data_IF_830830257889
#
_entry.id   IF_830830257889
#
_cell.length_a   1.000
_cell.length_b   1.000
_cell.length_c   1.000
_cell.angle_alpha   90.00
_cell.angle_beta   90.00
_cell.angle_gamma   90.00
#
_symmetry.space_group_name_H-M   'P 1'
#
loop_
_entity.id
_entity.type
_entity.pdbx_description
1 polymer ?
#
# COMPACT_ATOMS: atom_id res chain seq x y z
N UNK A 1 -4.38 -11.05 -29.55
CA UNK A 1 -3.97 -10.27 -28.50
C UNK A 1 -4.57 -8.48 -29.16
N UNK A 2 -5.41 -8.14 -27.64
CA UNK A 2 -6.11 -7.15 -27.62
C UNK A 2 -4.66 -5.87 -26.98
N UNK A 3 -4.55 -5.24 -27.55
CA UNK A 3 -3.70 -3.78 -27.02
C UNK A 3 -4.69 -3.25 -26.06
N UNK A 4 -3.82 -3.44 -24.87
CA UNK A 4 -4.44 -2.59 -23.70
C UNK A 4 -5.02 -3.39 -22.63
N UNK A 5 -5.19 -4.25 -22.79
CA UNK A 5 -5.69 -5.46 -21.71
C UNK A 5 -5.19 -4.97 -20.44
N UNK A 6 -5.93 -5.41 -19.11
CA UNK A 6 -5.04 -5.75 -18.02
C UNK A 6 -4.82 -6.99 -17.23
N UNK A 7 -3.39 -7.80 -17.21
CA UNK A 7 -3.69 -9.32 -17.13
C UNK A 7 -4.31 -9.76 -16.02
N UNK A 8 -4.56 -10.82 -15.71
CA UNK A 8 -5.17 -11.63 -14.86
C UNK A 8 -4.36 -11.46 -13.15
N UNK A 9 -4.66 -11.57 -12.03
CA UNK A 9 -4.23 -11.40 -11.13
C UNK A 9 -3.24 -11.94 -10.92
N UNK A 10 -2.22 -11.61 -10.13
CA UNK A 10 -1.27 -12.65 -9.64
C UNK A 10 -0.44 -12.32 -8.62
N UNK A 11 -0.11 -13.41 -7.55
CA UNK A 11 1.46 -13.55 -6.41
C UNK A 11 1.94 -12.95 -6.71
N UNK A 12 2.61 -11.39 -5.47
CA UNK A 12 3.48 -10.70 -5.78
C UNK A 12 4.92 -11.53 -5.92
N UNK A 13 5.84 -11.50 -6.42
CA UNK A 13 6.94 -11.72 -6.31
C UNK A 13 8.36 -10.76 -5.45
N UNK A 14 9.01 -11.16 -5.21
CA UNK A 14 10.24 -10.33 -4.68
C UNK A 14 10.49 -8.91 -5.57
N UNK A 15 10.04 -9.23 -6.85
CA UNK A 15 10.72 -8.03 -7.54
C UNK A 15 9.40 -6.71 -7.61
N UNK A 16 8.41 -7.46 -7.26
CA UNK A 16 7.02 -6.49 -7.04
C UNK A 16 6.95 -5.41 -5.96
N UNK A 17 7.63 -6.18 -4.45
CA UNK A 17 8.14 -6.00 -3.22
C UNK A 17 9.02 -4.70 -3.82
N UNK A 18 10.07 -4.74 -4.37
CA UNK A 18 11.06 -4.07 -4.65
C UNK A 18 10.51 -2.89 -5.40
N UNK A 19 9.62 -2.95 -6.22
CA UNK A 19 9.03 -2.14 -6.83
C UNK A 19 8.10 -1.16 -6.13
N UNK A 20 7.19 -1.26 -5.36
CA UNK A 20 6.34 -1.11 -3.97
C UNK A 20 7.08 -0.62 -3.14
N UNK A 21 8.36 -1.41 -2.68
CA UNK A 21 9.46 -0.31 -1.74
C UNK A 21 10.09 1.20 -1.80
N UNK A 22 10.04 1.07 -3.10
CA UNK A 22 10.71 2.50 -4.52
C UNK A 22 9.99 3.01 -4.46
N UNK A 23 8.19 2.44 -4.45
CA UNK A 23 7.58 4.09 -4.55
C UNK A 23 6.66 4.31 -3.18
N UNK A 24 7.13 3.75 -2.01
CA UNK A 24 6.72 3.59 -0.73
C UNK A 24 7.21 5.46 -0.11
N UNK A 25 7.86 5.71 -0.25
CA UNK A 25 8.38 7.44 0.30
C UNK A 25 7.20 8.35 -0.93
N UNK A 26 7.23 8.11 -2.10
CA UNK A 26 5.76 9.10 -2.61
C UNK A 26 4.76 8.55 -2.11
N UNK A 27 4.43 7.19 -1.75
CA UNK A 27 2.73 6.81 -0.95
C UNK A 27 3.25 8.19 -0.30
N UNK A 28 3.79 7.91 0.56
CA UNK A 28 4.02 8.22 2.48
C UNK A 28 3.93 9.83 2.57
N UNK A 29 4.49 10.50 1.39
CA UNK A 29 4.43 11.70 0.98
C UNK A 29 3.30 12.57 0.77
N UNK A 30 2.73 11.59 -0.26
CA UNK A 30 1.37 12.00 -1.00
C UNK A 30 0.19 12.03 0.31
N UNK A 31 -0.01 11.00 0.91
CA UNK A 31 -0.88 10.43 2.14
C UNK A 31 -0.72 11.09 3.67
N UNK A 32 1.04 11.80 3.51
CA UNK A 32 1.03 11.92 5.16
C UNK A 32 0.68 11.28 6.01
N UNK A 33 0.87 10.04 5.62
CA UNK A 33 0.62 8.74 6.66
C UNK A 33 2.32 7.75 6.16
N UNK A 34 2.49 7.14 7.44
CA UNK A 34 4.18 6.45 7.68
C UNK A 34 3.45 5.02 7.81
N UNK A 35 4.07 3.23 7.42
CA UNK A 35 3.27 2.62 7.35
C UNK A 35 4.37 1.71 7.63
N UNK A 36 4.19 0.81 8.64
CA UNK A 36 5.54 0.22 9.81
C UNK A 36 4.94 -1.21 9.03
N UNK A 37 4.11 -1.95 8.53
CA UNK A 37 4.36 -2.77 7.70
C UNK A 37 4.12 -2.58 5.87
N UNK A 38 4.61 -2.81 4.82
CA UNK A 38 4.33 -2.66 3.67
C UNK A 38 4.67 -3.84 2.84
N UNK A 39 3.80 -4.70 2.80
CA UNK A 39 4.12 -6.09 2.19
C UNK A 39 3.32 -6.10 0.74
N UNK A 40 3.92 -6.29 -0.68
CA UNK A 40 3.02 -6.72 -1.83
C UNK A 40 2.48 -8.19 -1.41
N UNK A 41 1.29 -8.10 -2.02
CA UNK A 41 0.42 -9.44 -1.70
C UNK A 41 -0.12 -10.32 -3.32
N UNK A 42 -0.48 -9.05 -4.07
CA UNK A 42 -1.00 -9.50 -5.91
C UNK A 42 -0.72 -8.46 -6.41
N UNK A 43 -0.43 -8.53 -8.30
CA UNK A 43 0.21 -7.41 -8.77
C UNK A 43 -0.74 -7.70 -9.85
N UNK A 44 -1.30 -6.73 -10.74
CA UNK A 44 -1.76 -7.01 -11.75
C UNK A 44 -0.93 -6.10 -12.73
N UNK A 45 -0.47 -6.48 -14.06
CA UNK A 45 0.21 -5.68 -14.67
C UNK A 45 -0.29 -5.25 -16.50
N UNK A 46 -0.31 -3.90 -16.82
CA UNK A 46 -0.61 -3.72 -18.13
C UNK A 46 -0.03 -3.08 -19.34
N UNK A 47 0.33 -3.12 -20.28
CA UNK A 47 1.13 -2.83 -21.55
C UNK A 47 0.36 -1.30 -21.86
N UNK A 48 1.41 -0.31 -21.74
CA UNK A 48 0.75 1.09 -22.75
C UNK A 48 2.08 1.25 -23.48
N UNK A 49 2.67 2.39 -23.32
CA UNK A 49 3.22 3.02 -23.86
C UNK A 49 4.28 3.11 -22.50
N UNK A 50 4.87 1.91 -22.67
CA UNK A 50 5.31 2.03 -20.87
C UNK A 50 4.76 0.90 -20.46
N UNK A 51 4.72 0.32 -18.78
CA UNK A 51 3.80 -0.40 -18.31
C UNK A 51 3.30 0.25 -17.03
N UNK A 52 2.18 -0.18 -16.81
CA UNK A 52 1.47 -0.08 -15.74
C UNK A 52 1.62 -1.18 -14.65
N UNK A 53 1.76 -0.72 -13.47
CA UNK A 53 1.68 -2.15 -12.71
C UNK A 53 1.01 -1.74 -11.42
N UNK A 54 -0.15 -2.87 -11.00
CA UNK A 54 -1.01 -2.55 -9.76
C UNK A 54 -0.34 -3.40 -9.12
N UNK A 55 -0.50 -2.84 -7.88
CA UNK A 55 0.06 -3.59 -6.43
C UNK A 55 -0.80 -3.69 -5.61
N UNK A 56 -1.50 -4.81 -5.10
CA UNK A 56 -2.37 -4.33 -3.62
C UNK A 56 -0.99 -5.09 -2.55
N UNK A 57 -0.80 -4.12 -1.64
CA UNK A 57 0.09 -3.93 -0.58
C UNK A 57 -1.07 -4.19 1.04
N UNK A 58 -0.92 -5.15 1.93
CA UNK A 58 -1.15 -5.55 2.96
C UNK A 58 -0.29 -4.10 3.71
N UNK A 59 -0.81 -3.58 4.56
CA UNK A 59 -0.20 -2.53 5.03
C UNK A 59 -0.70 -2.60 7.07
N UNK A 60 -1.43 -4.05 7.01
CA UNK A 60 -2.30 -4.20 8.21
C UNK A 60 -1.05 -4.72 9.70
N UNK A 61 -0.92 -3.85 10.46
CA UNK A 61 0.14 -4.31 11.76
C UNK A 61 -0.08 -5.37 12.44
N UNK A 62 0.72 -5.84 12.67
CA UNK A 62 0.71 -7.46 13.12
C UNK A 62 -0.27 -7.19 15.00
N UNK A 63 -0.74 -8.07 14.97
CA UNK A 63 -1.79 -8.14 16.10
C UNK A 63 -1.26 -7.87 17.43
N UNK A 64 0.00 -8.62 17.10
CA UNK A 64 1.53 -8.58 18.97
C UNK A 64 1.76 -6.86 18.91
N UNK A 65 1.60 -6.27 17.96
CA UNK A 65 1.73 -4.60 18.62
C UNK A 65 0.62 -4.21 19.22
N UNK A 66 -0.51 -4.46 18.33
CA UNK A 66 -2.16 -3.84 19.06
C UNK A 66 -2.11 -4.58 20.75
N UNK A 67 -1.99 -6.02 21.22
CA UNK A 67 -1.87 -6.20 22.27
C UNK A 67 -0.80 -5.62 23.62
N UNK A 68 -0.07 -4.67 22.94
CA UNK A 68 0.98 -3.92 24.37
C UNK A 68 0.31 -2.36 24.70
N UNK A 69 -0.62 -1.96 23.67
CA UNK A 69 -1.42 -0.67 23.80
C UNK A 69 -2.37 -0.82 24.79
N UNK A 70 -2.70 -2.23 25.34
CA UNK A 70 -3.54 -1.70 26.69
C UNK A 70 -2.86 -1.10 27.88
N UNK A 71 -1.72 -1.24 28.18
CA UNK A 71 -0.53 -0.68 29.34
C UNK A 71 -0.31 0.48 28.55
N UNK A 72 -0.41 1.22 27.88
CA UNK A 72 -0.06 2.23 27.75
C UNK A 72 -1.30 3.68 28.17
N UNK A 73 -2.32 2.96 28.18
CA UNK A 73 -3.77 3.60 28.47
C UNK A 73 -3.80 4.12 29.72
N UNK A 74 -3.46 3.49 30.50
CA UNK A 74 -3.07 3.39 31.88
C UNK A 74 -2.45 4.87 32.87
N UNK A 75 -0.98 5.03 31.88
CA UNK A 75 -0.14 5.73 32.36
C UNK A 75 -0.65 7.36 31.68
N UNK A 76 -2.06 7.29 31.19
CA UNK A 76 -2.25 8.77 30.58
C UNK A 76 -3.10 9.26 30.93
N UNK A 77 -3.74 8.71 31.84
CA UNK A 77 -4.82 9.56 32.56
C UNK A 77 -4.66 10.91 33.16
N UNK A 78 -3.35 11.39 33.39
CA UNK A 78 -2.65 12.77 33.63
C UNK A 78 -2.22 13.68 32.46
N UNK A 79 -2.54 13.20 31.29
CA UNK A 79 -1.89 14.40 30.73
C UNK A 79 -3.42 14.41 29.54
N UNK A 80 -4.13 15.49 29.52
CA UNK A 80 -4.54 16.09 28.07
C UNK A 80 -4.45 15.52 26.98
N UNK A 81 -4.70 14.61 26.43
CA UNK A 81 -3.82 14.44 25.00
C UNK A 81 -5.23 14.32 24.49
N UNK A 82 -5.94 15.16 23.56
CA UNK A 82 -7.16 15.23 22.33
C UNK A 82 -6.88 14.82 20.86
N UNK A 83 -4.95 14.94 20.63
CA UNK A 83 -4.30 14.65 19.55
C UNK A 83 -3.85 14.13 18.98
N UNK A 84 -3.24 12.78 19.27
CA UNK A 84 -2.30 11.82 19.00
C UNK A 84 -2.97 10.37 18.93
N UNK A 85 -3.97 10.56 18.92
CA UNK A 85 -3.80 8.85 18.33
C UNK A 85 -3.98 9.03 16.69
N UNK A 86 -2.66 8.38 16.21
CA UNK A 86 -3.26 8.56 14.76
C UNK A 86 -4.19 7.51 14.13
N UNK A 87 -5.03 7.92 13.65
CA UNK A 87 -6.60 7.83 13.04
C UNK A 87 -6.00 6.06 12.26
N UNK A 88 -5.48 4.98 13.07
CA UNK A 88 -5.68 3.69 12.62
C UNK A 88 -6.95 3.60 12.68
N UNK A 89 -7.52 2.75 11.44
CA UNK A 89 -8.89 2.40 11.78
C UNK A 89 -8.51 0.88 11.90
N UNK A 90 -9.34 0.66 13.08
CA UNK A 90 -8.90 -0.97 13.66
C UNK A 90 -9.26 -1.54 13.65
N UNK A 91 -10.71 -1.41 12.40
CA UNK A 91 -11.96 -2.58 12.49
C UNK A 91 -11.21 -3.27 10.81
N UNK A 92 -10.74 -2.62 10.03
CA UNK A 92 -10.66 -3.36 8.44
C UNK A 92 -9.38 -2.97 7.96
N UNK A 93 -9.09 -4.84 7.94
CA UNK A 93 -7.51 -4.88 7.54
C UNK A 93 -6.97 -3.63 6.37
N UNK A 94 -5.65 -3.14 6.59
CA UNK A 94 -5.60 -2.26 5.69
C UNK A 94 -5.13 -2.70 4.63
N UNK A 95 -5.30 -2.68 3.40
CA UNK A 95 -4.81 -2.61 2.25
C UNK A 95 -4.92 -1.44 1.58
N UNK A 96 -3.91 -1.81 0.52
CA UNK A 96 -3.64 -0.49 -0.39
C UNK A 96 -3.51 -1.06 -2.07
N UNK A 97 -4.19 -0.36 -2.53
CA UNK A 97 -3.98 -0.75 -4.07
C UNK A 97 -2.88 0.72 -4.69
N UNK A 98 -2.02 0.76 -4.91
CA UNK A 98 -1.27 1.11 -5.76
C UNK A 98 -0.80 1.17 -7.20
N UNK A 99 -0.82 1.91 -7.76
CA UNK A 99 -0.43 2.05 -9.31
C UNK A 99 0.82 2.81 -9.86
N UNK A 100 1.73 1.89 -10.12
CA UNK A 100 3.30 2.06 -10.40
C UNK A 100 3.55 2.11 -11.65
N UNK A 101 4.14 3.60 -12.71
CA UNK A 101 4.09 3.36 -13.69
C UNK A 101 6.34 3.12 -14.13
N UNK A 102 6.03 2.36 -15.34
CA UNK A 102 7.53 2.19 -15.39
C UNK A 102 7.88 2.89 -16.87
N UNK A 103 8.41 3.96 -16.57
CA UNK A 103 8.64 4.66 -18.45
C UNK A 103 9.20 3.64 -19.40
N UNK A 104 8.87 4.25 -20.67
CA UNK A 104 9.72 3.33 -22.32
C UNK A 104 10.84 3.63 -22.36
N UNK A 105 11.96 4.02 -21.28
CA UNK A 105 13.23 4.22 -21.22
C UNK A 105 14.19 3.07 -20.68
N UNK A 106 13.12 2.28 -19.67
CA UNK A 106 13.89 1.35 -19.24
C UNK A 106 14.84 1.54 -18.05
N UNK A 107 15.07 3.10 -18.05
CA UNK A 107 15.73 3.52 -16.60
C UNK A 107 14.83 2.93 -15.38
N UNK A 108 14.71 2.45 -14.65
CA UNK A 108 14.73 2.06 -13.22
C UNK A 108 13.39 2.63 -12.33
N UNK A 109 13.01 4.35 -12.86
CA UNK A 109 12.22 5.06 -12.29
C UNK A 109 11.27 4.78 -12.64
N UNK A 110 10.61 4.14 -11.63
CA UNK A 110 9.23 3.51 -11.07
C UNK A 110 8.71 5.02 -10.45
N UNK A 111 7.12 5.70 -11.21
CA UNK A 111 6.47 6.45 -10.54
C UNK A 111 5.33 5.90 -9.53
N UNK A 112 5.09 6.54 -8.73
CA UNK A 112 3.50 6.34 -8.30
C UNK A 112 2.70 7.54 -9.34
N UNK A 113 1.52 6.62 -9.26
CA UNK A 113 0.76 7.33 -10.79
C UNK A 113 -0.46 7.54 -10.25
N UNK A 114 -0.93 6.44 -8.85
CA UNK A 114 -2.40 6.33 -8.39
C UNK A 114 -1.74 5.71 -6.70
N UNK A 115 -3.13 5.80 -5.88
CA UNK A 115 -3.12 5.01 -4.87
C UNK A 115 -4.82 4.94 -4.52
N UNK A 116 -5.20 4.00 -3.48
CA UNK A 116 -6.40 3.77 -3.22
C UNK A 116 -6.13 3.35 -1.60
N UNK A 117 -6.47 4.20 -0.69
CA UNK A 117 -6.25 3.27 0.72
C UNK A 117 -7.57 2.54 1.17
N UNK A 118 -7.74 2.35 2.36
CA UNK A 118 -8.76 1.78 2.89
C UNK A 118 -9.77 0.79 2.22
N UNK A 119 -8.47 -0.19 1.54
CA UNK A 119 -9.02 -1.59 0.94
C UNK A 119 -8.90 -2.92 1.85
N UNK A 120 -9.93 -3.31 1.38
CA UNK A 120 -10.13 -5.02 1.73
C UNK A 120 -9.21 -5.71 1.28
N UNK A 121 -9.19 -7.33 2.24
CA UNK A 121 -8.31 -8.19 1.33
C UNK A 121 -8.78 -8.71 0.11
N UNK A 122 -10.61 -9.17 0.13
CA UNK A 122 -10.95 -9.94 -1.28
C UNK A 122 -11.49 -8.43 -2.34
N UNK A 123 -10.88 -7.17 -1.75
CA UNK A 123 -11.26 -6.26 -3.23
C UNK A 123 -10.16 -6.34 -4.32
N UNK A 124 -10.49 -6.75 -5.63
CA UNK A 124 -9.54 -6.91 -6.87
C UNK A 124 -9.48 -5.99 -6.89
N UNK A 125 -8.07 -5.83 -7.59
CA UNK A 125 -7.06 -5.06 -8.05
C UNK A 125 -7.92 -4.36 -9.37
N UNK A 126 -8.60 -3.56 -9.10
CA UNK A 126 -9.18 -2.52 -10.48
C UNK A 126 -8.73 -1.54 -11.53
N UNK A 127 -8.63 -1.38 -12.20
CA UNK A 127 -8.08 -0.29 -12.95
C UNK A 127 -8.52 1.02 -12.73
N UNK A 128 -7.80 1.97 -12.59
CA UNK A 128 -8.02 3.26 -11.95
C UNK A 128 -6.74 4.29 -12.10
#
# INVERSE_FOLDING_TARGET
>A
MSLGGVSEASRATPEIQMIANKVRPQLEAKTNKKYEKFEAVEYKTQVVAGENIFIKVDTTLPQALMQLFPVAQLYLHFYHWSLITPLMDVGHGCFIHIKVFNGPTGKDNYELHGYQTDKTMDEELTYF
#
